data_IF_630945823118
#
_entry.id   IF_630945823118
#
_cell.length_a   1.000
_cell.length_b   1.000
_cell.length_c   1.000
_cell.angle_alpha   90.00
_cell.angle_beta   90.00
_cell.angle_gamma   90.00
#
_symmetry.space_group_name_H-M   'P 1'
#
loop_
_entity.id
_entity.type
_entity.pdbx_description
1 polymer ?
#
# COMPACT_ATOMS: atom_id res chain seq x y z
N UNK A 1 -28.90 -13.46 56.45
CA UNK A 1 -30.05 -11.88 57.00
C UNK A 1 -28.13 -11.35 56.50
N UNK A 2 -28.24 -10.76 55.44
CA UNK A 2 -27.04 -9.43 55.49
C UNK A 2 -25.81 -10.28 55.79
N UNK A 3 -24.82 -9.75 55.01
CA UNK A 3 -24.66 -9.51 53.47
C UNK A 3 -23.75 -8.27 53.66
N UNK A 4 -22.35 -8.59 53.78
CA UNK A 4 -21.47 -7.70 53.89
C UNK A 4 -20.09 -8.45 53.14
N UNK A 5 -20.94 -7.05 52.15
CA UNK A 5 -19.84 -6.84 50.79
C UNK A 5 -18.86 -6.60 50.75
N UNK A 6 -17.71 -7.78 50.39
CA UNK A 6 -16.30 -7.21 50.35
C UNK A 6 -16.19 -6.67 48.88
N UNK A 7 -15.71 -5.11 48.63
CA UNK A 7 -15.37 -4.33 48.12
C UNK A 7 -13.96 -5.30 46.86
N UNK A 8 -14.77 -4.63 45.60
CA UNK A 8 -13.60 -5.55 44.48
C UNK A 8 -12.42 -4.54 44.80
N UNK A 9 -11.15 -5.15 44.95
CA UNK A 9 -9.80 -4.97 44.64
C UNK A 9 -9.73 -3.96 43.39
N UNK A 10 -9.38 -3.01 43.44
CA UNK A 10 -8.94 -2.12 41.95
C UNK A 10 -7.74 -2.36 41.57
N UNK A 11 -7.77 -3.61 41.12
CA UNK A 11 -5.99 -4.12 40.41
C UNK A 11 -5.92 -3.47 38.97
N UNK A 12 -5.27 -2.12 38.70
CA UNK A 12 -4.63 -1.87 38.01
C UNK A 12 -4.26 -1.82 36.72
N UNK A 13 -5.49 -1.20 35.81
CA UNK A 13 -5.33 -1.18 34.36
C UNK A 13 -4.75 0.58 33.70
N UNK A 14 -3.95 0.77 34.23
CA UNK A 14 -2.86 2.10 33.56
C UNK A 14 -1.30 1.43 33.19
N UNK A 15 -0.89 0.78 32.89
CA UNK A 15 0.64 0.37 32.39
C UNK A 15 0.80 0.97 30.71
N UNK A 16 0.21 0.93 30.00
CA UNK A 16 0.48 0.88 28.64
C UNK A 16 0.15 2.10 28.05
N UNK A 17 -0.73 2.99 28.26
CA UNK A 17 -1.17 4.47 28.19
C UNK A 17 0.20 5.31 27.84
N UNK A 18 1.22 4.88 29.66
CA UNK A 18 2.60 5.73 29.32
C UNK A 18 3.55 5.39 28.80
N UNK A 19 3.72 4.33 28.88
CA UNK A 19 4.78 3.41 27.67
C UNK A 19 4.51 3.94 26.15
N UNK A 20 3.52 3.65 25.59
CA UNK A 20 3.38 4.68 24.47
C UNK A 20 3.73 5.89 24.40
N UNK A 21 3.11 7.11 25.20
CA UNK A 21 3.78 8.68 25.19
C UNK A 21 4.98 8.74 25.36
N UNK A 22 5.77 7.68 26.44
CA UNK A 22 7.66 8.05 26.36
C UNK A 22 8.36 7.47 25.42
N UNK A 23 7.59 6.81 24.76
CA UNK A 23 8.25 5.98 23.17
C UNK A 23 8.18 6.92 22.17
N UNK A 24 7.08 8.20 22.00
CA UNK A 24 6.77 9.17 21.14
C UNK A 24 8.04 9.99 21.35
N UNK A 25 8.17 10.73 23.10
CA UNK A 25 9.42 11.72 23.01
C UNK A 25 10.19 11.03 23.09
N UNK A 26 10.80 9.94 23.26
CA UNK A 26 12.33 9.64 22.73
C UNK A 26 12.58 9.81 21.38
N UNK A 27 11.08 9.40 20.19
CA UNK A 27 11.65 9.04 19.41
C UNK A 27 11.86 10.87 18.80
N UNK A 28 11.37 11.32 19.36
CA UNK A 28 11.07 13.26 19.00
C UNK A 28 12.47 13.92 19.55
N UNK A 29 13.51 13.00 20.08
CA UNK A 29 14.26 13.67 20.93
C UNK A 29 15.82 13.11 20.25
N UNK A 30 15.96 11.67 19.86
CA UNK A 30 16.58 11.77 18.41
C UNK A 30 16.13 12.09 17.37
N UNK A 31 15.52 12.09 16.69
CA UNK A 31 15.25 13.25 15.71
C UNK A 31 15.25 14.81 15.91
N UNK A 32 15.44 15.26 16.81
CA UNK A 32 16.06 16.68 17.00
C UNK A 32 17.83 16.66 17.58
N UNK A 33 18.11 15.86 18.40
CA UNK A 33 19.22 15.83 18.85
C UNK A 33 20.81 14.43 18.00
N UNK A 34 19.89 13.62 17.85
CA UNK A 34 20.63 12.39 17.25
C UNK A 34 21.06 11.63 18.24
N UNK A 35 21.52 10.12 17.99
CA UNK A 35 21.44 9.62 19.17
C UNK A 35 22.53 10.13 20.13
N UNK A 36 23.60 10.58 19.72
CA UNK A 36 24.95 10.78 20.40
C UNK A 36 23.98 11.88 21.74
N UNK A 37 23.35 12.99 21.02
CA UNK A 37 23.07 14.21 21.68
C UNK A 37 21.94 14.09 22.66
N UNK A 38 21.30 13.03 22.44
CA UNK A 38 19.89 12.57 23.21
C UNK A 38 20.72 11.75 24.63
N UNK A 39 22.23 10.91 23.98
CA UNK A 39 22.35 10.11 24.99
C UNK A 39 23.39 11.24 26.22
N UNK A 40 23.60 12.03 25.73
CA UNK A 40 24.16 13.09 26.18
C UNK A 40 23.37 14.00 27.28
N UNK A 41 21.99 14.24 26.84
CA UNK A 41 20.90 15.00 27.13
C UNK A 41 20.36 14.40 28.18
N UNK A 42 20.19 13.08 28.08
CA UNK A 42 19.51 12.26 29.42
C UNK A 42 20.49 11.76 30.51
N UNK A 43 21.89 11.69 30.17
CA UNK A 43 22.74 11.21 30.94
C UNK A 43 22.63 9.54 30.98
N UNK A 44 22.50 9.36 29.74
CA UNK A 44 22.64 7.94 29.51
C UNK A 44 23.66 7.46 28.32
N UNK A 45 24.05 6.11 29.13
CA UNK A 45 24.92 5.28 26.92
C UNK A 45 24.05 5.63 26.18
N UNK A 46 25.02 5.51 25.03
CA UNK A 46 24.45 5.73 23.77
C UNK A 46 24.30 4.16 23.36
N UNK A 47 24.43 2.82 24.10
CA UNK A 47 24.03 1.66 23.90
C UNK A 47 22.85 1.36 24.61
N UNK A 48 21.98 1.86 25.56
CA UNK A 48 20.96 2.24 26.38
C UNK A 48 20.43 2.53 25.18
N UNK A 49 19.82 3.57 24.57
CA UNK A 49 19.05 4.27 23.37
C UNK A 49 19.04 3.06 22.37
N UNK A 50 20.16 2.81 21.95
CA UNK A 50 20.43 1.77 21.12
C UNK A 50 19.69 0.36 21.21
N UNK A 51 19.82 0.01 22.64
CA UNK A 51 19.31 -1.48 22.54
C UNK A 51 17.59 -0.69 22.89
N UNK A 52 17.02 0.27 23.17
CA UNK A 52 15.52 0.81 22.64
C UNK A 52 15.10 0.87 22.10
N UNK A 53 15.81 1.33 21.05
CA UNK A 53 15.32 1.52 19.44
C UNK A 53 14.91 0.66 18.90
N UNK A 54 16.31 -0.50 19.18
CA UNK A 54 15.75 -1.46 18.63
C UNK A 54 14.62 -2.83 19.02
N UNK A 55 13.94 -2.48 20.76
CA UNK A 55 12.95 -3.32 20.76
C UNK A 55 11.91 -2.58 21.01
N UNK A 56 12.01 -1.66 20.59
CA UNK A 56 10.59 -0.25 20.48
C UNK A 56 10.20 -0.33 22.10
N UNK A 57 11.04 -0.56 22.67
CA UNK A 57 10.94 -0.43 24.38
C UNK A 57 11.48 0.19 25.48
N UNK A 58 10.81 1.44 26.00
CA UNK A 58 11.85 2.35 27.20
C UNK A 58 12.05 1.23 28.23
N UNK A 59 13.13 1.12 28.42
CA UNK A 59 13.91 0.58 29.73
C UNK A 59 13.23 1.55 31.06
N UNK A 60 13.35 0.96 32.41
CA UNK A 60 12.19 1.79 33.36
C UNK A 60 13.55 3.03 33.73
N UNK A 61 14.85 2.41 33.74
CA UNK A 61 15.99 3.76 33.75
C UNK A 61 15.55 4.82 32.69
N UNK A 62 15.88 4.75 31.29
CA UNK A 62 15.35 5.43 30.56
C UNK A 62 13.88 6.22 31.14
N UNK A 63 12.97 5.84 31.35
CA UNK A 63 11.69 6.22 31.32
C UNK A 63 12.01 7.12 32.46
N UNK A 64 12.60 6.76 33.44
CA UNK A 64 12.66 8.02 34.84
C UNK A 64 13.47 9.41 34.61
N UNK A 65 15.08 8.84 33.44
CA UNK A 65 15.48 9.98 32.79
C UNK A 65 14.71 10.62 32.24
N UNK A 66 13.77 10.21 30.86
CA UNK A 66 12.51 10.98 30.35
C UNK A 66 11.48 11.79 30.85
N UNK A 67 11.34 11.28 32.33
CA UNK A 67 10.34 11.71 32.73
C UNK A 67 11.00 13.33 33.55
N UNK A 68 11.93 13.21 34.21
CA UNK A 68 12.71 13.95 35.12
C UNK A 68 13.17 14.95 34.05
N UNK A 69 13.48 15.09 32.66
CA UNK A 69 13.96 15.98 31.48
C UNK A 69 12.66 16.68 30.92
N UNK A 70 11.07 16.26 31.41
CA UNK A 70 9.78 16.29 30.77
C UNK A 70 9.59 17.42 31.86
N UNK A 71 10.05 16.76 33.21
CA UNK A 71 9.96 18.09 34.71
C UNK A 71 10.57 18.82 34.50
N UNK A 72 12.09 18.93 34.26
CA UNK A 72 12.89 19.99 34.12
C UNK A 72 12.51 20.88 33.22
N UNK A 73 11.68 20.16 31.68
CA UNK A 73 11.50 21.15 30.88
C UNK A 73 10.29 21.95 30.69
N UNK A 74 9.24 21.64 31.60
CA UNK A 74 8.09 22.10 32.52
C UNK A 74 8.35 22.75 33.33
N UNK A 75 9.50 22.84 33.72
CA UNK A 75 9.88 24.00 35.21
C UNK A 75 10.74 25.41 34.48
N UNK A 76 11.51 25.13 33.53
CA UNK A 76 12.04 26.07 33.06
C UNK A 76 11.40 26.22 31.16
N UNK A 77 10.58 27.27 31.53
CA UNK A 77 9.25 27.79 30.51
C UNK A 77 10.22 27.91 28.99
N UNK A 78 10.33 27.54 27.54
CA UNK A 78 11.12 28.02 26.34
C UNK A 78 11.87 29.35 26.57
N UNK A 79 12.80 29.58 26.73
CA UNK A 79 13.76 30.97 26.27
C UNK A 79 12.79 31.49 25.18
N UNK A 80 12.59 32.85 25.21
CA UNK A 80 12.13 33.56 23.99
C UNK A 80 13.45 33.42 22.93
N UNK A 81 14.56 33.35 23.15
CA UNK A 81 15.83 32.92 22.29
C UNK A 81 16.09 31.23 21.70
N UNK A 82 15.64 30.22 22.51
CA UNK A 82 15.02 29.09 22.19
C UNK A 82 13.85 28.55 20.70
N UNK A 83 12.33 29.84 21.02
CA UNK A 83 11.05 30.03 20.61
C UNK A 83 11.93 30.77 19.45
N UNK A 84 13.02 31.14 19.16
CA UNK A 84 13.37 32.37 17.89
C UNK A 84 14.51 31.32 17.05
N UNK A 85 15.04 30.48 18.00
CA UNK A 85 15.80 29.43 17.16
C UNK A 85 15.21 28.21 16.27
N UNK A 86 13.95 27.98 16.77
CA UNK A 86 13.22 26.90 16.88
C UNK A 86 12.54 27.55 15.65
N UNK A 87 11.63 28.40 15.41
CA UNK A 87 11.16 29.21 14.70
C UNK A 87 11.52 29.31 13.36
N UNK A 88 13.02 30.25 13.32
CA UNK A 88 14.12 30.28 12.46
C UNK A 88 14.29 29.03 11.27
N UNK A 89 14.36 27.68 12.28
CA UNK A 89 15.00 26.03 12.19
C UNK A 89 13.71 25.72 11.42
N UNK A 90 12.48 26.13 11.54
CA UNK A 90 11.25 25.60 11.43
C UNK A 90 11.12 26.01 9.54
N UNK A 91 11.39 27.10 9.43
CA UNK A 91 11.25 28.29 8.37
C UNK A 91 12.53 27.81 7.36
N UNK A 92 13.52 27.23 7.52
CA UNK A 92 14.53 27.49 6.87
C UNK A 92 14.66 25.26 6.56
N UNK A 93 14.02 24.72 7.22
CA UNK A 93 13.12 23.30 6.43
C UNK A 93 11.71 23.30 5.91
N UNK A 94 11.07 25.03 6.12
CA UNK A 94 9.89 24.97 5.04
C UNK A 94 10.54 25.55 3.81
N UNK A 95 11.56 26.73 3.64
CA UNK A 95 11.95 26.51 2.43
C UNK A 95 12.65 25.94 1.52
N UNK A 96 13.63 24.70 2.39
CA UNK A 96 14.18 23.27 1.68
C UNK A 96 13.13 22.51 1.23
N UNK A 97 11.67 22.32 1.74
CA UNK A 97 10.42 21.87 1.13
C UNK A 97 10.16 22.80 -0.06
N UNK A 98 9.88 23.81 0.09
CA UNK A 98 9.53 24.66 -0.87
C UNK A 98 10.51 24.27 -2.33
N UNK A 99 12.09 24.59 -1.66
CA UNK A 99 12.72 24.31 -3.51
C UNK A 99 12.74 22.86 -3.58
N UNK A 100 12.97 21.60 -2.90
CA UNK A 100 12.57 20.33 -3.07
C UNK A 100 11.60 20.24 -3.98
N UNK A 101 9.94 21.02 -3.50
CA UNK A 101 9.25 20.42 -4.47
C UNK A 101 8.80 20.89 -5.40
N UNK A 102 9.46 22.57 -5.35
CA UNK A 102 9.93 23.04 -7.17
C UNK A 102 11.27 22.46 -7.90
N UNK A 103 11.48 22.03 -7.66
CA UNK A 103 12.83 21.09 -8.18
C UNK A 103 12.02 19.89 -8.55
N UNK A 104 11.16 19.34 -8.45
CA UNK A 104 10.73 17.69 -8.36
C UNK A 104 9.24 18.43 -9.12
N UNK A 105 9.10 19.60 -8.81
CA UNK A 105 7.66 19.80 -10.32
C UNK A 105 8.41 20.27 -11.24
N UNK A 106 10.00 20.84 -11.79
CA UNK A 106 10.47 21.44 -12.75
C UNK A 106 10.96 20.17 -13.53
N UNK A 107 11.45 19.13 -12.82
CA UNK A 107 12.18 17.51 -13.21
C UNK A 107 10.54 16.61 -13.97
N UNK A 108 9.56 17.04 -13.21
CA UNK A 108 8.29 15.96 -13.68
C UNK A 108 7.65 16.67 -14.83
N UNK A 109 7.99 18.11 -14.94
CA UNK A 109 7.66 18.82 -16.29
C UNK A 109 8.73 18.30 -17.47
N UNK A 110 9.61 18.59 -17.10
CA UNK A 110 11.02 18.14 -18.45
C UNK A 110 10.44 16.32 -18.45
N UNK A 111 10.40 15.72 -17.35
CA UNK A 111 9.83 14.50 -17.99
C UNK A 111 8.70 14.37 -18.64
N UNK A 112 8.11 14.95 -18.30
CA UNK A 112 6.11 15.07 -19.57
C UNK A 112 6.71 15.52 -20.91
N UNK A 113 7.78 16.74 -20.84
CA UNK A 113 7.95 17.23 -22.14
C UNK A 113 8.50 16.33 -23.30
N UNK A 114 9.68 15.16 -22.44
CA UNK A 114 10.59 14.59 -23.33
C UNK A 114 9.48 13.50 -24.08
N UNK A 115 8.31 12.63 -22.90
CA UNK A 115 7.51 11.82 -23.37
C UNK A 115 6.49 12.48 -24.58
N UNK A 116 6.27 13.79 -24.39
CA UNK A 116 5.31 14.04 -25.54
C UNK A 116 6.47 13.82 -26.76
N UNK A 117 7.11 14.68 -26.95
CA UNK A 117 8.24 15.08 -27.99
C UNK A 117 8.34 13.44 -28.59
N UNK A 118 8.45 12.26 -27.80
CA UNK A 118 8.57 11.40 -28.14
C UNK A 118 7.77 10.26 -28.54
N UNK A 119 6.27 10.50 -27.96
CA UNK A 119 5.32 10.52 -28.56
C UNK A 119 4.67 11.18 -30.06
N UNK A 120 5.42 12.37 -30.55
CA UNK A 120 4.79 13.06 -31.59
C UNK A 120 5.98 12.66 -32.45
N UNK A 121 7.27 11.84 -32.45
CA UNK A 121 8.10 11.54 -33.31
C UNK A 121 7.89 9.63 -33.47
N UNK A 122 7.25 9.22 -32.70
CA UNK A 122 6.18 7.93 -32.68
C UNK A 122 5.09 7.82 -33.59
N UNK A 123 4.53 9.06 -33.31
CA UNK A 123 3.29 8.92 -34.32
C UNK A 123 3.60 9.37 -35.07
N UNK A 124 4.83 10.47 -35.91
CA UNK A 124 4.88 11.06 -36.93
C UNK A 124 5.73 9.32 -37.71
N UNK A 125 6.46 8.36 -37.39
CA UNK A 125 7.11 6.61 -37.48
C UNK A 125 5.97 6.06 -38.06
N UNK A 126 4.25 5.93 -37.60
CA UNK A 126 3.43 4.87 -37.78
C UNK A 126 3.21 5.41 -38.87
N UNK A 127 2.84 7.07 -38.94
CA UNK A 127 2.00 7.70 -39.91
C UNK A 127 2.88 7.00 -41.30
N UNK A 128 3.75 7.29 -41.36
CA UNK A 128 5.32 7.17 -42.53
C UNK A 128 4.80 5.52 -42.58
N UNK A 129 5.18 4.49 -41.73
CA UNK A 129 4.82 3.19 -41.90
C UNK A 129 3.33 2.65 -43.04
N UNK A 130 2.16 3.58 -42.59
CA UNK A 130 0.90 3.43 -42.80
C UNK A 130 0.72 4.16 -44.26
N UNK A 131 1.83 4.78 -44.87
CA UNK A 131 1.73 5.26 -45.84
C UNK A 131 2.71 4.45 -46.78
N UNK A 132 3.48 3.61 -46.51
CA UNK A 132 4.77 2.83 -46.95
C UNK A 132 3.27 1.33 -47.14
N UNK A 133 2.61 1.06 -46.30
CA UNK A 133 1.78 -0.14 -46.42
C UNK A 133 0.43 -0.07 -47.09
N UNK A 134 0.04 0.79 -47.34
CA UNK A 134 -1.14 1.41 -48.47
C UNK A 134 -0.84 1.60 -49.70
N UNK A 135 0.55 1.35 -50.01
CA UNK A 135 1.29 1.47 -51.59
C UNK A 135 1.45 -0.03 -52.66
N UNK A 136 1.08 -0.85 -51.19
CA UNK A 136 1.13 -2.34 -51.82
C UNK A 136 0.27 -3.14 -51.58
N UNK A 137 -1.51 -3.35 -52.48
CA UNK A 137 -1.82 -4.48 -52.65
C UNK A 137 -2.52 -3.93 -54.14
N UNK A 138 -1.60 -4.36 -55.07
CA UNK A 138 -1.92 -4.80 -56.29
C UNK A 138 -2.20 -6.20 -56.30
N UNK A 139 -3.59 -6.56 -56.20
CA UNK A 139 -4.23 -7.60 -57.71
C UNK A 139 -3.69 -8.86 -57.13
N UNK A 140 -4.52 -9.92 -56.33
CA UNK A 140 -4.40 -11.18 -56.86
C UNK A 140 -6.34 -11.35 -56.85
N UNK A 141 -6.49 -11.28 -57.73
CA UNK A 141 -7.85 -12.38 -58.25
C UNK A 141 -7.89 -13.51 -58.14
N UNK A 142 -9.02 -14.31 -57.16
CA UNK A 142 -8.91 -15.52 -57.13
C UNK A 142 -10.42 -16.02 -57.59
N UNK A 143 -11.20 -15.98 -58.71
CA UNK A 143 -12.64 -16.43 -58.82
C UNK A 143 -12.12 -17.84 -58.60
N UNK A 144 -13.84 -18.45 -57.29
CA UNK A 144 -13.71 -19.60 -57.05
C UNK A 144 -14.60 -20.38 -56.39
N UNK A 145 -15.75 -20.08 -56.77
CA UNK A 145 -16.88 -20.49 -56.66
C UNK A 145 -17.08 -22.07 -55.51
N UNK A 146 -17.41 -22.46 -54.55
CA UNK A 146 -17.78 -23.34 -53.71
C UNK A 146 -18.76 -23.01 -52.40
N UNK A 147 -19.57 -23.55 -52.69
CA UNK A 147 -21.53 -23.58 -52.14
C UNK A 147 -20.91 -24.56 -51.09
N UNK A 148 -20.56 -24.26 -50.19
CA UNK A 148 -20.29 -25.01 -48.73
C UNK A 148 -20.86 -24.10 -47.02
N UNK A 149 -22.38 -24.36 -46.33
CA UNK A 149 -22.17 -23.80 -45.38
C UNK A 149 -21.47 -23.76 -44.08
N UNK A 150 -20.21 -23.39 -43.71
CA UNK A 150 -19.21 -23.48 -42.79
C UNK A 150 -19.68 -22.84 -41.54
N UNK A 151 -20.29 -24.07 -40.70
CA UNK A 151 -20.95 -23.61 -39.24
C UNK A 151 -20.03 -23.04 -38.60
N UNK A 152 -18.50 -22.61 -38.37
CA UNK A 152 -17.69 -22.08 -38.05
C UNK A 152 -17.75 -20.32 -37.71
N UNK A 153 -18.74 -19.54 -38.69
CA UNK A 153 -19.10 -18.20 -38.36
C UNK A 153 -19.87 -17.78 -37.60
N UNK A 154 -19.73 -18.30 -36.29
CA UNK A 154 -20.10 -17.36 -34.47
C UNK A 154 -18.77 -17.33 -34.35
N UNK A 155 -18.35 -16.04 -34.29
CA UNK A 155 -17.47 -14.92 -33.50
C UNK A 155 -16.59 -13.97 -33.97
N UNK A 156 -17.41 -13.29 -35.15
CA UNK A 156 -17.07 -12.46 -35.83
C UNK A 156 -17.83 -10.65 -34.64
N UNK A 157 -18.12 -11.09 -33.69
CA UNK A 157 -18.38 -9.90 -32.90
C UNK A 157 -17.21 -10.01 -31.72
N UNK A 158 -16.37 -10.00 -31.75
CA UNK A 158 -15.71 -9.63 -30.76
C UNK A 158 -15.64 -7.89 -30.97
N UNK A 159 -16.72 -7.19 -30.32
CA UNK A 159 -16.58 -6.11 -30.19
C UNK A 159 -15.36 -5.09 -29.74
N UNK A 160 -14.95 -4.16 -30.75
CA UNK A 160 -13.99 -3.84 -30.87
C UNK A 160 -13.31 -2.74 -29.66
N UNK A 161 -12.84 -4.16 -29.04
CA UNK A 161 -12.33 -3.18 -27.58
C UNK A 161 -10.88 -2.34 -27.83
N UNK A 162 -10.95 -0.67 -27.76
CA UNK A 162 -9.65 -0.12 -27.77
C UNK A 162 -8.53 -0.51 -27.17
N UNK A 163 -8.57 -1.56 -26.09
CA UNK A 163 -7.47 -2.08 -25.40
C UNK A 163 -8.39 -3.19 -24.52
N UNK A 164 -7.94 -4.54 -25.54
CA UNK A 164 -8.46 -6.14 -24.97
C UNK A 164 -7.37 -6.34 -23.52
N UNK A 165 -6.32 -5.71 -23.20
CA UNK A 165 -5.88 -6.20 -21.81
C UNK A 165 -6.28 -5.49 -20.47
N UNK A 166 -7.76 -4.71 -20.40
CA UNK A 166 -8.09 -3.84 -19.64
C UNK A 166 -8.99 -4.07 -19.16
N UNK A 167 -9.24 -5.24 -18.40
CA UNK A 167 -9.83 -5.83 -16.87
C UNK A 167 -11.08 -4.42 -16.07
N UNK A 168 -12.66 -4.83 -16.88
CA UNK A 168 -13.04 -4.08 -16.44
C UNK A 168 -14.09 -4.24 -15.01
N UNK A 169 -14.05 -3.18 -13.87
CA UNK A 169 -15.33 -3.96 -13.02
C UNK A 169 -16.81 -4.67 -12.99
N UNK A 170 -17.06 -4.57 -14.26
CA UNK A 170 -18.68 -4.77 -14.30
C UNK A 170 -18.06 -5.91 -15.28
N UNK A 171 -18.87 -6.82 -15.77
CA UNK A 171 -18.61 -8.31 -16.96
C UNK A 171 -19.47 -7.12 -18.33
N UNK A 172 -18.78 -7.50 -19.35
CA UNK A 172 -19.47 -6.59 -20.61
C UNK A 172 -19.51 -8.32 -21.16
N UNK A 173 -20.27 -8.12 -21.93
CA UNK A 173 -20.74 -8.91 -22.92
C UNK A 173 -19.70 -9.14 -23.95
N UNK A 174 -19.30 -10.38 -24.43
CA UNK A 174 -18.67 -10.72 -25.55
C UNK A 174 -16.79 -10.71 -24.23
N UNK A 175 -16.72 -10.67 -23.15
CA UNK A 175 -15.65 -10.75 -22.61
C UNK A 175 -14.87 -12.28 -22.70
N UNK A 176 -15.62 -13.68 -22.61
CA UNK A 176 -15.33 -14.74 -23.07
C UNK A 176 -14.36 -14.68 -23.91
N UNK A 177 -14.61 -14.14 -25.22
CA UNK A 177 -13.83 -13.72 -26.15
C UNK A 177 -12.43 -12.98 -26.28
N UNK A 178 -12.28 -12.43 -25.58
CA UNK A 178 -11.29 -11.44 -25.09
C UNK A 178 -10.56 -12.15 -24.17
N UNK A 179 -10.65 -12.59 -23.19
CA UNK A 179 -9.96 -12.83 -21.70
C UNK A 179 -9.62 -14.79 -22.18
N UNK A 180 -9.76 -15.56 -22.69
CA UNK A 180 -10.12 -16.32 -23.19
C UNK A 180 -10.17 -17.56 -21.76
N UNK A 181 -9.00 -18.06 -21.64
CA UNK A 181 -8.66 -18.83 -20.57
C UNK A 181 -8.52 -18.05 -18.95
N UNK A 182 -8.32 -16.57 -18.70
CA UNK A 182 -8.25 -15.99 -18.01
C UNK A 182 -9.79 -15.37 -17.23
N UNK A 183 -10.62 -15.60 -17.94
CA UNK A 183 -12.38 -15.55 -17.57
C UNK A 183 -12.67 -15.89 -16.31
N UNK A 184 -12.39 -17.41 -16.03
CA UNK A 184 -12.35 -17.79 -14.41
C UNK A 184 -11.86 -16.88 -13.47
N UNK A 185 -10.38 -16.70 -13.41
CA UNK A 185 -9.93 -15.79 -12.47
C UNK A 185 -10.58 -14.57 -12.62
N UNK A 186 -10.85 -13.61 -14.02
CA UNK A 186 -11.59 -11.89 -13.77
C UNK A 186 -12.74 -12.61 -12.89
N UNK A 187 -13.34 -13.57 -13.07
CA UNK A 187 -14.73 -13.71 -11.92
C UNK A 187 -14.67 -13.93 -11.24
N UNK A 188 -14.01 -14.91 -10.53
CA UNK A 188 -13.53 -15.01 -9.31
C UNK A 188 -13.21 -13.63 -8.69
N UNK A 189 -11.99 -13.04 -9.22
CA UNK A 189 -11.01 -11.53 -8.91
C UNK A 189 -12.41 -10.29 -8.75
N UNK A 190 -13.36 -10.23 -9.43
CA UNK A 190 -14.53 -9.11 -9.47
C UNK A 190 -15.30 -9.75 -8.04
N UNK A 191 -16.19 -11.45 -7.74
CA UNK A 191 -16.58 -11.55 -6.70
C UNK A 191 -15.94 -11.09 -5.75
N UNK A 192 -14.46 -11.49 -5.29
CA UNK A 192 -13.92 -10.96 -4.24
C UNK A 192 -13.61 -9.61 -4.22
N UNK A 193 -13.10 -8.94 -5.21
CA UNK A 193 -13.26 -7.35 -5.02
C UNK A 193 -15.00 -6.85 -4.43
N UNK A 194 -16.23 -7.31 -5.30
CA UNK A 194 -17.42 -6.99 -4.38
C UNK A 194 -17.01 -7.46 -2.87
N UNK A 195 -16.81 -8.72 -2.14
CA UNK A 195 -17.16 -8.81 -0.96
C UNK A 195 -15.97 -8.23 -0.06
N UNK A 196 -14.47 -8.11 -0.41
CA UNK A 196 -13.78 -7.00 0.14
C UNK A 196 -14.85 -5.18 -0.24
N UNK A 197 -15.30 -4.92 -1.02
CA UNK A 197 -15.68 -3.54 -0.61
C UNK A 197 -16.69 -3.69 0.21
N UNK A 198 -17.45 -4.44 0.20
CA UNK A 198 -19.18 -5.07 1.20
C UNK A 198 -18.69 -4.93 2.41
N UNK A 199 -17.14 -5.78 2.74
CA UNK A 199 -16.65 -5.74 4.45
C UNK A 199 -15.81 -4.62 4.71
N UNK A 200 -16.00 -3.53 3.49
CA UNK A 200 -15.07 -2.05 4.62
C UNK A 200 -14.86 -2.16 5.37
N UNK A 201 -16.78 -1.72 5.91
CA UNK A 201 -17.41 -1.40 7.44
C UNK A 201 -17.65 -1.98 8.46
N UNK A 202 -17.07 -3.69 7.81
CA UNK A 202 -17.58 -4.42 8.53
C UNK A 202 -16.40 -4.52 9.68
N UNK A 203 -17.10 -5.17 10.92
CA UNK A 203 -16.17 -5.31 11.81
C UNK A 203 -15.68 -6.85 11.95
N UNK A 204 -15.93 -7.83 10.98
CA UNK A 204 -14.82 -9.24 10.98
C UNK A 204 -13.70 -8.57 10.16
N UNK A 205 -12.63 -8.39 10.91
CA UNK A 205 -11.00 -8.63 10.02
C UNK A 205 -11.09 -9.85 9.43
N UNK A 206 -11.02 -10.32 10.55
CA UNK A 206 -10.50 -11.75 9.35
C UNK A 206 -11.41 -12.11 8.17
N UNK A 207 -12.59 -11.89 8.06
CA UNK A 207 -13.16 -12.05 6.58
C UNK A 207 -12.59 -11.02 5.43
N UNK A 208 -12.49 -9.83 6.44
CA UNK A 208 -11.75 -9.06 5.31
C UNK A 208 -9.80 -9.55 4.91
N UNK A 209 -9.48 -9.78 6.05
CA UNK A 209 -7.75 -9.72 5.90
C UNK A 209 -8.37 -11.49 4.53
N UNK A 210 -9.12 -11.85 4.77
CA UNK A 210 -9.03 -13.01 3.98
C UNK A 210 -9.73 -13.28 2.12
N UNK A 211 -10.18 -12.01 1.84
CA UNK A 211 -11.05 -11.71 0.70
C UNK A 211 -9.37 -10.89 0.51
N UNK A 212 -9.12 -9.99 1.14
CA UNK A 212 -7.73 -9.17 0.66
C UNK A 212 -6.84 -9.88 -0.17
N UNK A 213 -6.46 -11.02 0.78
CA UNK A 213 -4.95 -12.36 0.46
C UNK A 213 -5.77 -12.63 -0.61
N UNK A 214 -7.00 -13.73 -0.55
CA UNK A 214 -7.60 -14.00 -2.31
C UNK A 214 -7.37 -12.85 -3.58
N UNK A 215 -7.75 -12.61 -2.91
CA UNK A 215 -8.11 -10.74 -4.51
C UNK A 215 -6.62 -10.28 -4.28
N UNK A 216 -5.55 -10.37 -3.54
CA UNK A 216 -4.11 -9.79 -4.03
C UNK A 216 -2.96 -11.19 -4.69
N UNK A 217 -3.78 -12.08 -4.11
CA UNK A 217 -3.03 -13.46 -5.30
C UNK A 217 -3.93 -13.89 -6.43
N UNK A 218 -5.30 -12.99 -6.94
CA UNK A 218 -5.77 -13.46 -8.18
C UNK A 218 -5.31 -12.23 -9.12
N UNK A 219 -5.04 -11.03 -9.02
CA UNK A 219 -4.33 -9.62 -9.02
C UNK A 219 -2.85 -9.74 -9.46
N UNK A 220 -2.15 -10.51 -9.00
CA UNK A 220 -0.62 -10.95 -8.88
C UNK A 220 -0.64 -11.91 -10.19
N UNK A 221 -1.72 -13.04 -10.24
CA UNK A 221 -1.91 -14.14 -11.30
C UNK A 221 -2.59 -13.78 -12.97
N UNK A 222 -3.30 -12.26 -12.93
CA UNK A 222 -3.97 -11.83 -13.63
C UNK A 222 -2.79 -11.22 -14.56
N UNK A 223 -1.73 -9.92 -13.60
CA UNK A 223 -1.19 -8.94 -13.56
C UNK A 223 0.16 -9.86 -14.54
N UNK A 224 0.60 -11.53 -14.36
CA UNK A 224 2.12 -11.97 -14.08
C UNK A 224 1.58 -12.63 -15.51
N UNK A 225 0.53 -13.87 -14.97
CA UNK A 225 0.40 -14.65 -16.04
C UNK A 225 -0.46 -14.12 -17.72
N UNK A 226 -1.10 -13.46 -17.43
CA UNK A 226 -2.08 -13.19 -18.15
C UNK A 226 -1.89 -11.51 -18.90
N UNK A 227 -0.65 -10.59 -18.47
CA UNK A 227 -0.67 -9.56 -18.83
C UNK A 227 -2.14 -8.49 -18.68
N UNK A 228 -2.81 -8.81 -17.92
CA UNK A 228 -3.58 -8.16 -17.76
C UNK A 228 -3.55 -7.18 -17.09
N UNK A 229 -4.08 -5.78 -17.26
CA UNK A 229 -4.30 -4.38 -16.77
C UNK A 229 -5.59 -4.16 -15.47
N UNK A 230 -5.26 -3.96 -14.36
CA UNK A 230 -6.92 -4.08 -13.70
C UNK A 230 -7.35 -2.43 -13.50
N UNK A 231 -8.35 -2.99 -12.66
CA UNK A 231 -8.77 -1.20 -12.56
C UNK A 231 -8.02 -0.98 -11.03
N UNK A 232 -7.71 0.54 -10.45
CA UNK A 232 -8.71 1.41 -11.17
C UNK A 232 -7.48 2.13 -12.24
N UNK A 233 -6.39 1.26 -12.93
CA UNK A 233 -6.05 2.14 -14.50
C UNK A 233 -7.12 2.00 -15.30
N UNK A 234 -7.11 3.45 -16.21
CA UNK A 234 -7.88 3.06 -17.66
C UNK A 234 -7.18 3.00 -19.17
N UNK A 235 -5.88 2.94 -18.73
CA UNK A 235 -5.26 2.30 -19.90
C UNK A 235 -4.42 1.39 -19.84
N UNK A 236 -3.64 0.80 -20.66
CA UNK A 236 -2.71 -0.77 -20.36
C UNK A 236 -1.42 -0.60 -19.59
N UNK A 237 -1.28 -0.86 -18.84
CA UNK A 237 0.02 -0.52 -17.74
C UNK A 237 1.53 -1.24 -19.29
N UNK A 238 2.35 -0.14 -19.27
CA UNK A 238 3.77 -0.51 -19.84
C UNK A 238 4.00 -1.62 -18.96
N UNK A 239 5.29 -2.06 -19.31
CA UNK A 239 6.70 -2.76 -18.68
C UNK A 239 6.93 -2.88 -17.21
N UNK A 240 7.37 -1.15 -17.11
CA UNK A 240 7.73 -1.10 -15.74
C UNK A 240 7.06 -0.80 -15.07
N UNK A 241 5.56 -0.24 -15.18
CA UNK A 241 4.79 0.04 -14.84
C UNK A 241 3.93 -1.45 -14.03
N UNK A 242 4.05 -2.52 -14.62
CA UNK A 242 3.77 -3.43 -14.51
C UNK A 242 4.52 -4.62 -13.40
N UNK A 243 5.72 -4.27 -13.92
CA UNK A 243 6.58 -4.42 -12.72
C UNK A 243 6.93 -3.85 -11.54
N UNK A 244 6.52 -2.64 -11.56
CA UNK A 244 6.54 -2.29 -9.92
C UNK A 244 5.14 -2.41 -9.40
N UNK A 245 4.07 -2.70 -9.96
CA UNK A 245 2.61 -3.03 -9.76
C UNK A 245 2.51 -4.05 -9.24
N UNK A 246 3.41 -5.91 -9.89
CA UNK A 246 3.38 -6.62 -9.40
C UNK A 246 4.63 -6.69 -7.72
N UNK A 247 5.20 -5.55 -7.75
CA UNK A 247 6.36 -6.04 -6.66
C UNK A 247 5.27 -5.25 -5.96
N UNK A 248 4.64 -4.07 -5.67
CA UNK A 248 3.69 -3.46 -4.82
C UNK A 248 2.85 -5.08 -4.26
N UNK A 249 2.09 -5.53 -4.78
CA UNK A 249 1.15 -6.61 -4.88
C UNK A 249 1.83 -7.25 -4.15
N UNK A 250 3.05 -8.35 -4.46
CA UNK A 250 3.91 -9.14 -3.76
C UNK A 250 4.47 -8.76 -2.85
N UNK A 251 4.64 -7.86 -2.21
CA UNK A 251 4.77 -6.93 -0.89
C UNK A 251 3.75 -6.95 -0.02
N UNK A 252 2.47 -6.61 -0.56
CA UNK A 252 0.67 -6.44 0.22
C UNK A 252 0.59 -7.60 0.26
N UNK A 253 1.12 -9.01 -0.99
CA UNK A 253 0.56 -10.12 -0.12
C UNK A 253 1.38 -11.14 1.07
N UNK A 254 2.22 -10.35 1.17
CA UNK A 254 3.58 -10.60 1.91
C UNK A 254 3.48 -10.08 3.60
N UNK A 255 2.95 -8.95 3.49
CA UNK A 255 2.34 -8.01 4.67
C UNK A 255 1.00 -8.67 5.33
N UNK A 256 -0.11 -9.18 4.27
CA UNK A 256 -0.81 -10.12 4.59
C UNK A 256 -1.15 -11.47 5.34
N UNK A 257 0.05 -11.86 4.74
CA UNK A 257 0.41 -13.32 4.92
C UNK A 257 0.87 -12.87 7.01
N UNK A 258 1.61 -12.11 6.84
CA UNK A 258 2.22 -12.25 8.23
C UNK A 258 1.14 -11.69 9.35
N UNK A 259 0.31 -10.59 8.83
CA UNK A 259 -0.35 -10.32 9.63
C UNK A 259 -1.92 -11.29 9.68
N UNK A 260 -2.06 -12.11 8.99
CA UNK A 260 -3.20 -13.39 9.05
C UNK A 260 -2.34 -14.52 10.07
N UNK A 261 -0.81 -14.30 10.14
CA UNK A 261 -0.02 -15.11 11.22
C UNK A 261 -0.63 -14.63 12.36
N UNK A 262 0.05 -13.21 12.86
CA UNK A 262 -0.16 -12.85 13.83
C UNK A 262 -1.82 -13.04 14.43
N UNK A 263 -2.85 -12.65 13.69
CA UNK A 263 -3.92 -12.91 14.06
C UNK A 263 -4.82 -14.41 14.33
N UNK A 264 -3.82 -15.10 13.76
CA UNK A 264 -4.19 -16.75 14.61
C UNK A 264 -3.63 -16.82 15.54
N UNK A 265 -2.17 -16.43 15.52
CA UNK A 265 -1.80 -16.23 17.15
C UNK A 265 -2.56 -15.79 18.30
N UNK A 266 -3.20 -14.41 18.03
CA UNK A 266 -3.48 -13.59 18.78
C UNK A 266 -4.92 -14.41 19.08
N UNK A 267 -5.87 -14.69 18.44
CA UNK A 267 -6.88 -16.02 18.93
C UNK A 267 -6.25 -16.80 19.47
N UNK A 268 -5.54 -17.96 19.28
CA UNK A 268 -4.70 -18.92 19.95
C UNK A 268 -4.29 -18.24 21.53
N UNK A 269 -3.80 -17.46 21.88
CA UNK A 269 -3.58 -16.88 23.16
C UNK A 269 -4.97 -16.34 23.93
N UNK A 270 -5.85 -15.87 22.80
CA UNK A 270 -7.42 -15.41 23.62
C UNK A 270 -8.06 -16.54 23.82
N UNK A 271 -8.09 -18.06 23.16
CA UNK A 271 -8.73 -18.90 23.85
C UNK A 271 -8.26 -19.70 25.15
N UNK A 272 -6.59 -19.65 24.94
CA UNK A 272 -5.67 -20.25 26.27
C UNK A 272 -6.31 -18.96 27.47
N UNK A 273 -6.39 -17.89 27.08
CA UNK A 273 -6.88 -17.02 28.54
C UNK A 273 -8.17 -17.36 28.80
N UNK A 274 -9.03 -17.19 27.99
CA UNK A 274 -10.21 -17.51 27.60
C UNK A 274 -10.88 -19.34 28.44
N UNK A 275 -10.34 -20.25 28.14
CA UNK A 275 -10.40 -21.47 28.89
C UNK A 275 -9.75 -21.51 30.23
N UNK A 276 -8.95 -20.78 30.44
CA UNK A 276 -8.03 -20.58 31.98
C UNK A 276 -9.24 -20.32 33.38
N UNK A 277 -10.00 -19.01 32.60
CA UNK A 277 -11.14 -18.69 33.19
C UNK A 277 -12.16 -19.01 33.73
N UNK A 278 -12.74 -19.87 32.70
CA UNK A 278 -13.73 -21.17 33.21
C UNK A 278 -13.55 -22.02 33.95
N UNK A 279 -12.36 -22.58 34.62
CA UNK A 279 -11.92 -24.22 35.14
C UNK A 279 -11.53 -23.46 36.60
N UNK A 280 -11.65 -22.45 37.56
CA UNK A 280 -11.66 -22.19 38.75
C UNK A 280 -13.04 -21.33 39.11
#
# INVERSE_FOLDING_TARGET
MNGEVDGPEVTGGEPQAGAGRMWGLLQDLLDAHGREGTAALLGVNERTLRRAESNRHVTPQLQKELERHVEDSLSDGPSPQQLALEMTGLTSRFDGLERGTRESLDRLRQEMAELVAENVALKRRVDELEQHSSGGVGQRTTEGRGDSPDPMRTTRTALDRRYPQLVTEEAEPGEHAVYGTAMPLITEWRERRGAYLAHLDSADDWSKLRSELRMTELEIELIDAHVLTLPPSDYPWDGIRRHSELRLRRRTLERLRRERRRARVKRWLLRLVTLGWRGR
#
